data_IF_633971699249
#
_entry.id   IF_633971699249
#
_cell.length_a   1.000
_cell.length_b   1.000
_cell.length_c   1.000
_cell.angle_alpha   90.00
_cell.angle_beta   90.00
_cell.angle_gamma   90.00
#
_symmetry.space_group_name_H-M   'P 1'
#
loop_
_entity.id
_entity.type
_entity.pdbx_description
1 polymer ?
#
# COMPACT_ATOMS: atom_id res chain seq x y z
N UNK A 1 -44.38 3.71 10.34
CA UNK A 1 -44.62 3.89 8.94
C UNK A 1 -42.94 3.92 8.59
N UNK A 2 -42.48 2.54 8.60
CA UNK A 2 -41.11 2.11 7.89
C UNK A 2 -41.04 2.12 6.39
N UNK A 3 -40.60 3.24 5.81
CA UNK A 3 -40.28 3.37 5.01
C UNK A 3 -39.00 2.73 4.47
N UNK A 4 -38.82 1.39 4.16
CA UNK A 4 -37.80 0.96 3.47
C UNK A 4 -36.78 1.61 3.23
N UNK A 5 -35.64 2.19 3.74
CA UNK A 5 -34.76 3.13 3.20
C UNK A 5 -33.63 2.35 2.21
N UNK A 6 -33.87 2.14 0.82
CA UNK A 6 -33.57 1.68 -0.37
C UNK A 6 -32.74 2.71 -0.90
N UNK A 7 -31.38 1.71 -1.73
CA UNK A 7 -30.76 2.93 -2.85
C UNK A 7 -31.46 2.87 -3.64
N UNK A 8 -31.73 4.81 -4.04
CA UNK A 8 -32.04 5.70 -5.27
C UNK A 8 -30.99 5.49 -6.23
N UNK A 9 -30.65 5.31 -7.76
CA UNK A 9 -30.33 5.62 -8.18
C UNK A 9 -30.90 6.75 -9.17
N UNK A 10 -30.05 7.82 -9.16
CA UNK A 10 -30.72 9.23 -9.83
C UNK A 10 -29.59 9.44 -11.13
N UNK A 11 -30.49 9.73 -12.22
CA UNK A 11 -29.57 10.05 -13.87
C UNK A 11 -29.55 11.51 -13.76
N UNK A 12 -28.20 12.29 -13.55
CA UNK A 12 -28.04 13.77 -13.47
C UNK A 12 -27.23 13.93 -15.09
N UNK A 13 -27.54 15.24 -15.21
CA UNK A 13 -26.35 15.90 -16.66
C UNK A 13 -24.48 15.55 -15.99
N UNK A 14 -24.60 15.16 -14.53
CA UNK A 14 -23.16 14.90 -14.41
C UNK A 14 -22.62 13.41 -14.02
N UNK A 15 -23.71 12.70 -14.85
CA UNK A 15 -23.57 11.18 -14.68
C UNK A 15 -24.33 10.86 -13.60
N UNK A 16 -24.68 9.02 -13.20
CA UNK A 16 -25.65 8.41 -12.47
C UNK A 16 -25.05 8.25 -10.97
N UNK A 17 -25.42 8.92 -10.23
CA UNK A 17 -25.37 8.70 -8.86
C UNK A 17 -26.25 7.99 -7.83
N UNK A 18 -25.51 7.47 -6.80
CA UNK A 18 -26.90 6.81 -5.94
C UNK A 18 -27.15 8.01 -4.80
N UNK A 19 -28.07 8.07 -4.32
CA UNK A 19 -28.91 8.46 -3.22
C UNK A 19 -29.54 7.60 -2.14
N UNK A 20 -29.61 8.10 -1.25
CA UNK A 20 -29.37 7.67 0.39
C UNK A 20 -30.13 8.19 1.52
N UNK A 21 -31.43 8.27 1.34
CA UNK A 21 -32.46 8.62 2.85
C UNK A 21 -31.65 8.34 3.93
N UNK A 22 -30.83 9.61 5.09
CA UNK A 22 -30.95 8.70 6.14
C UNK A 22 -31.40 9.73 7.08
N UNK A 23 -31.52 9.44 8.90
CA UNK A 23 -31.75 10.24 9.94
C UNK A 23 -30.90 10.28 10.55
N UNK A 24 -29.38 11.32 10.81
CA UNK A 24 -29.05 11.35 12.50
C UNK A 24 -29.50 10.89 13.50
N UNK A 25 -30.71 11.63 13.72
CA UNK A 25 -31.52 11.49 15.04
C UNK A 25 -32.04 10.24 15.15
N UNK A 26 -32.06 9.43 14.51
CA UNK A 26 -32.76 7.95 14.87
C UNK A 26 -31.92 6.76 14.32
N UNK A 27 -30.44 7.22 13.76
CA UNK A 27 -30.09 6.53 12.88
C UNK A 27 -30.60 5.51 11.71
N UNK A 28 -31.99 6.06 11.35
CA UNK A 28 -32.13 5.25 10.15
C UNK A 28 -31.27 5.36 8.63
N UNK A 29 -31.03 4.33 7.96
CA UNK A 29 -30.35 4.55 6.97
C UNK A 29 -28.99 4.78 6.45
N UNK A 30 -28.29 4.80 8.20
CA UNK A 30 -26.89 4.79 8.59
C UNK A 30 -26.20 3.11 7.85
N UNK A 31 -26.89 1.97 8.01
CA UNK A 31 -26.18 1.23 8.08
C UNK A 31 -26.60 0.49 6.29
N UNK A 32 -27.74 1.23 5.79
CA UNK A 32 -27.36 1.02 4.38
C UNK A 32 -26.45 1.95 3.54
N UNK A 33 -25.97 3.17 4.48
CA UNK A 33 -24.67 4.36 3.57
C UNK A 33 -23.65 3.55 4.12
N UNK A 34 -23.09 2.75 5.10
CA UNK A 34 -21.76 1.96 5.86
C UNK A 34 -21.95 0.80 4.56
N UNK A 35 -23.06 0.12 3.92
CA UNK A 35 -22.36 -0.99 3.23
C UNK A 35 -22.69 -0.74 1.55
N UNK A 36 -23.24 0.31 1.56
CA UNK A 36 -22.39 1.30 0.33
C UNK A 36 -21.01 1.99 0.02
N UNK A 37 -21.14 2.67 1.14
CA UNK A 37 -19.44 3.11 1.32
C UNK A 37 -18.55 1.78 1.02
N UNK A 38 -18.68 0.64 1.63
CA UNK A 38 -17.63 -0.71 1.50
C UNK A 38 -17.45 -1.36 0.73
N UNK A 39 -18.99 -1.39 0.12
CA UNK A 39 -18.91 -1.66 -1.24
C UNK A 39 -18.20 -0.74 -2.58
N UNK A 40 -18.44 0.44 -1.93
CA UNK A 40 -17.83 1.87 -3.30
C UNK A 40 -16.37 1.64 -3.20
N UNK A 41 -15.76 1.27 -2.04
CA UNK A 41 -13.84 1.28 -1.90
C UNK A 41 -13.67 0.19 -2.19
N UNK A 42 -14.19 -0.54 -2.27
CA UNK A 42 -13.78 -2.36 -2.65
C UNK A 42 -13.24 -2.97 -1.65
N UNK A 43 -14.41 -2.72 -0.50
CA UNK A 43 -13.48 -3.09 0.75
C UNK A 43 -14.23 -4.76 0.61
N UNK A 44 -13.39 -5.46 0.38
CA UNK A 44 -13.54 -6.76 0.01
C UNK A 44 -13.02 -7.82 1.16
N UNK A 45 -13.80 -7.61 2.14
CA UNK A 45 -13.43 -8.78 3.86
C UNK A 45 -12.93 -10.05 3.11
N UNK A 46 -12.36 -10.44 2.50
CA UNK A 46 -12.03 -11.80 2.18
C UNK A 46 -10.26 -11.35 1.45
N UNK A 47 -9.55 -10.27 1.86
CA UNK A 47 -8.47 -10.04 1.59
C UNK A 47 -7.65 -10.42 2.82
N UNK A 48 -7.49 -11.63 3.02
CA UNK A 48 -6.72 -11.85 4.45
C UNK A 48 -5.12 -12.18 3.52
N UNK A 49 -4.11 -10.78 3.98
CA UNK A 49 -3.06 -10.55 2.99
C UNK A 49 -3.13 -9.31 2.18
N UNK A 50 -3.87 -8.50 2.45
CA UNK A 50 -3.78 -6.81 2.21
C UNK A 50 -2.54 -6.55 3.13
N UNK A 51 -1.58 -6.42 2.32
CA UNK A 51 -0.32 -6.06 2.26
C UNK A 51 -0.53 -4.46 2.37
N UNK A 52 -0.93 -3.42 3.37
CA UNK A 52 -0.99 -2.55 3.25
C UNK A 52 0.20 -1.67 3.13
N UNK A 53 0.49 -1.68 1.85
CA UNK A 53 1.67 -0.63 1.51
C UNK A 53 1.22 0.35 1.76
N UNK A 54 1.76 1.16 2.72
CA UNK A 54 2.13 2.33 3.49
C UNK A 54 2.39 3.15 2.56
N UNK A 55 2.10 4.48 1.71
CA UNK A 55 2.59 5.41 0.83
C UNK A 55 4.07 5.66 0.79
N UNK A 56 5.05 5.95 2.00
CA UNK A 56 6.15 5.46 2.02
C UNK A 56 6.73 4.40 1.40
N UNK A 57 6.26 3.42 1.55
CA UNK A 57 6.92 1.80 1.04
C UNK A 57 6.55 1.92 -0.61
N UNK A 58 5.64 2.56 -1.01
CA UNK A 58 5.19 2.73 -2.58
C UNK A 58 6.64 3.87 -2.98
N UNK A 59 6.93 5.26 -2.63
CA UNK A 59 7.55 6.11 -2.33
C UNK A 59 9.27 5.33 -2.82
N UNK A 60 9.55 4.43 -1.90
CA UNK A 60 10.75 3.64 -1.68
C UNK A 60 10.77 2.91 -2.92
N UNK A 61 9.85 1.83 -3.28
CA UNK A 61 9.87 1.22 -4.14
C UNK A 61 9.86 1.86 -6.31
N UNK A 62 9.44 3.33 -6.06
CA UNK A 62 9.16 4.25 -7.02
C UNK A 62 10.70 4.41 -7.42
N UNK A 63 11.22 4.64 -5.93
CA UNK A 63 12.74 5.79 -6.07
C UNK A 63 13.89 4.57 -6.67
N UNK A 64 13.89 3.04 -5.69
CA UNK A 64 14.62 1.62 -6.09
C UNK A 64 14.45 1.28 -7.80
N UNK A 65 12.90 1.91 -8.44
CA UNK A 65 13.16 1.73 -9.86
C UNK A 65 13.52 2.54 -10.42
N UNK A 66 13.37 3.92 -10.51
CA UNK A 66 13.97 4.85 -11.16
C UNK A 66 15.59 4.29 -11.26
N UNK A 67 16.15 4.33 -10.09
CA UNK A 67 17.95 3.81 -10.10
C UNK A 67 17.92 2.40 -10.89
N UNK A 68 17.08 1.62 -10.52
CA UNK A 68 17.29 0.59 -11.71
C UNK A 68 17.31 0.81 -13.02
N UNK A 69 16.28 1.54 -13.34
CA UNK A 69 16.04 2.23 -15.05
C UNK A 69 17.43 2.80 -15.18
N UNK A 70 17.50 3.95 -14.59
CA UNK A 70 18.95 4.73 -14.74
C UNK A 70 20.52 3.75 -15.06
N UNK A 71 20.59 2.55 -13.77
CA UNK A 71 21.60 1.59 -13.82
C UNK A 71 21.76 0.93 -15.16
N UNK A 72 20.30 0.40 -15.84
CA UNK A 72 20.40 -0.37 -16.96
C UNK A 72 20.50 0.70 -18.41
N UNK A 73 20.13 1.59 -18.33
CA UNK A 73 20.69 2.52 -19.16
C UNK A 73 22.14 3.11 -19.34
N UNK A 74 22.75 2.93 -18.18
CA UNK A 74 24.24 3.80 -18.27
C UNK A 74 25.03 2.21 -18.18
N UNK A 75 24.56 1.15 -18.22
CA UNK A 75 25.47 -0.39 -18.46
C UNK A 75 24.84 -0.23 -19.76
N UNK A 76 23.54 -0.58 -20.21
CA UNK A 76 23.53 -0.69 -21.94
C UNK A 76 24.34 0.50 -22.74
N UNK A 77 24.58 1.85 -22.83
CA UNK A 77 24.87 2.81 -23.45
C UNK A 77 26.60 3.25 -23.22
N UNK A 78 26.99 2.95 -21.78
CA UNK A 78 27.91 3.28 -22.02
C UNK A 78 28.92 2.10 -21.13
N UNK A 79 28.61 0.68 -21.21
CA UNK A 79 29.28 -0.32 -20.57
C UNK A 79 30.07 0.06 -19.02
N UNK A 80 29.26 1.05 -18.33
CA UNK A 80 29.72 1.48 -17.15
C UNK A 80 29.60 1.06 -15.85
N UNK A 81 29.71 -0.27 -15.97
CA UNK A 81 29.74 -1.01 -14.73
C UNK A 81 29.79 -0.44 -13.73
N UNK A 82 31.12 0.49 -13.17
CA UNK A 82 31.09 1.14 -11.88
C UNK A 82 29.77 2.02 -11.73
N UNK A 83 29.23 2.75 -12.51
CA UNK A 83 28.03 3.50 -12.39
C UNK A 83 26.56 2.59 -12.30
N UNK A 84 26.39 1.12 -12.77
CA UNK A 84 25.61 0.44 -12.45
C UNK A 84 25.92 0.13 -11.03
N UNK A 85 26.86 -0.16 -10.82
CA UNK A 85 26.90 -0.88 -9.10
C UNK A 85 26.31 0.37 -8.08
N UNK A 86 26.86 1.59 -8.38
CA UNK A 86 26.13 2.78 -7.70
C UNK A 86 24.49 3.07 -7.87
N UNK A 87 24.02 2.57 -8.38
CA UNK A 87 22.83 2.82 -9.03
C UNK A 87 21.79 1.83 -7.93
N UNK A 88 22.76 0.63 -8.45
CA UNK A 88 22.05 -0.75 -7.03
C UNK A 88 22.62 -0.41 -5.69
N UNK A 89 23.69 0.53 -5.36
CA UNK A 89 23.69 0.78 -4.00
C UNK A 89 22.44 1.51 -3.71
N UNK A 90 21.99 2.33 -4.62
CA UNK A 90 21.35 3.59 -4.16
C UNK A 90 19.97 2.74 -4.19
N UNK A 91 19.59 1.81 -4.92
CA UNK A 91 18.37 1.17 -4.81
C UNK A 91 18.15 0.32 -3.96
N UNK A 92 19.38 -0.18 -3.27
CA UNK A 92 19.17 -1.23 -2.14
C UNK A 92 18.98 -0.21 -0.60
N UNK A 93 19.45 0.91 -0.92
CA UNK A 93 19.39 2.18 -0.05
C UNK A 93 17.79 2.39 -0.10
N UNK A 94 17.12 2.72 -0.80
CA UNK A 94 15.43 3.14 -0.97
C UNK A 94 14.48 2.05 -0.47
N UNK A 95 15.37 0.93 -1.03
CA UNK A 95 14.48 -0.28 -0.30
C UNK A 95 14.45 -0.73 1.36
N UNK A 96 16.00 -0.40 1.89
CA UNK A 96 15.98 -0.42 3.41
C UNK A 96 15.48 0.29 3.92
N UNK A 97 14.65 1.22 3.80
CA UNK A 97 13.29 2.39 4.50
C UNK A 97 12.08 1.71 4.51
N UNK A 98 11.99 0.51 3.22
CA UNK A 98 11.02 -0.45 3.94
C UNK A 98 11.14 -1.18 4.97
N UNK A 99 12.11 -1.77 4.55
CA UNK A 99 12.45 -3.05 6.44
C UNK A 99 12.74 -2.35 7.29
N UNK A 100 13.26 -1.03 7.79
CA UNK A 100 14.19 -0.41 8.35
C UNK A 100 15.25 -0.84 8.61
N UNK A 101 15.97 0.04 9.25
CA UNK A 101 17.43 0.02 9.07
C UNK A 101 18.28 -1.66 9.56
N UNK A 102 18.53 -2.15 8.54
CA UNK A 102 18.96 -3.91 9.18
C UNK A 102 20.11 -3.29 9.53
N UNK A 103 20.80 -3.23 11.00
CA UNK A 103 21.89 -3.00 11.68
C UNK A 103 22.66 -3.95 11.59
N UNK A 104 23.80 -3.65 11.63
CA UNK A 104 24.71 -4.56 12.18
C UNK A 104 24.45 -5.87 13.68
N UNK A 105 23.62 -5.18 14.42
CA UNK A 105 22.93 -5.42 15.72
C UNK A 105 21.91 -6.41 15.06
N UNK A 106 21.02 -6.23 14.18
CA UNK A 106 19.89 -7.02 13.69
C UNK A 106 20.48 -8.39 13.19
N UNK A 107 21.87 -8.45 12.26
CA UNK A 107 22.11 -9.21 11.89
C UNK A 107 22.78 -10.37 12.62
N UNK A 108 23.82 -9.66 13.62
CA UNK A 108 24.49 -10.53 14.86
C UNK A 108 23.19 -11.03 15.72
N UNK A 109 21.87 -10.21 15.73
CA UNK A 109 20.96 -10.75 16.73
C UNK A 109 20.19 -12.03 15.90
N UNK A 110 20.36 -12.24 14.50
CA UNK A 110 19.85 -13.07 13.87
C UNK A 110 20.57 -14.39 14.04
N UNK A 111 22.24 -14.44 13.46
CA UNK A 111 23.11 -15.47 13.44
C UNK A 111 23.05 -15.92 14.79
N UNK A 112 22.62 -15.19 15.87
CA UNK A 112 22.87 -15.98 17.29
C UNK A 112 21.67 -16.31 18.15
N UNK A 113 20.37 -15.56 17.18
CA UNK A 113 18.77 -16.55 17.72
C UNK A 113 19.05 -17.58 17.44
N UNK A 114 19.49 -18.50 16.77
CA UNK A 114 19.61 -19.85 16.97
C UNK A 114 20.38 -21.00 18.18
N UNK A 115 21.65 -19.59 18.59
CA UNK A 115 22.52 -20.33 19.80
C UNK A 115 21.56 -20.68 20.81
N UNK A 116 21.38 -21.55 21.43
CA UNK A 116 20.68 -21.41 23.10
C UNK A 116 21.59 -21.16 24.07
N UNK A 117 21.61 -19.59 23.91
CA UNK A 117 22.37 -19.56 25.20
C UNK A 117 21.65 -20.33 26.81
N UNK A 118 22.24 -21.21 26.66
CA UNK A 118 21.75 -21.89 28.16
C UNK A 118 21.83 -21.56 29.19
N UNK A 119 20.30 -21.65 29.88
CA UNK A 119 20.41 -21.38 31.22
C UNK A 119 21.01 -22.44 32.03
#
# INVERSE_FOLDING_TARGET
>A
TGDEIRLHKVDSAHGAFTTIALSASTGAGVEVLKDHLAASIGLDTTTEGQFIARRRHMDAIDTALAHLETGEQQLNDNLAGELLAEELRLAHQALTEITGEFTSDDLLGRIFSSFCIGK
#
